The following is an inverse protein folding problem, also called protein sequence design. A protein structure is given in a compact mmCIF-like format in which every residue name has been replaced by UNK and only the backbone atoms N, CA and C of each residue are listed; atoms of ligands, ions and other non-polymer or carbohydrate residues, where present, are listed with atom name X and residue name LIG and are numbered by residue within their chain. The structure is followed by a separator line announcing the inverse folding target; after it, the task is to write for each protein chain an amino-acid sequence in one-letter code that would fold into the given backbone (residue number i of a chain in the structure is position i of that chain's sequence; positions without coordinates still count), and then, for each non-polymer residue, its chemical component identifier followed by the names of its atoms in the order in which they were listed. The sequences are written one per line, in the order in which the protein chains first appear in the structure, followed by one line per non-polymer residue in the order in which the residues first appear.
data_IF_344094829931
#
_entry.id   IF_344094829931
#
_cell.length_a   1.000
_cell.length_b   1.000
_cell.length_c   1.000
_cell.angle_alpha   90.00
_cell.angle_beta   90.00
_cell.angle_gamma   90.00
#
_symmetry.space_group_name_H-M   'P 1'
#
loop_
_entity.id
_entity.type
_entity.pdbx_description
1 polymer ?
#
# COMPACT_ATOMS: atom_id res chain seq x y z
N UNK A 1 6.48 -2.15 -20.57
CA UNK A 1 7.43 -2.30 -19.57
C UNK A 1 7.49 -0.66 -19.69
N UNK A 2 7.46 0.53 -20.46
CA UNK A 2 7.83 1.47 -20.15
C UNK A 2 6.46 2.33 -19.08
N UNK A 3 5.40 2.10 -19.18
CA UNK A 3 4.24 2.74 -18.37
C UNK A 3 4.51 2.03 -16.87
N UNK A 4 5.06 1.02 -16.75
CA UNK A 4 5.71 0.56 -15.38
C UNK A 4 6.80 1.13 -14.79
N UNK A 5 7.39 0.97 -15.62
CA UNK A 5 8.61 2.32 -14.85
C UNK A 5 8.37 3.62 -14.36
N UNK A 6 8.00 4.19 -15.30
CA UNK A 6 6.59 5.57 -15.07
C UNK A 6 6.38 5.81 -13.19
N UNK A 7 5.34 4.52 -13.37
CA UNK A 7 4.57 4.45 -11.81
C UNK A 7 5.49 4.04 -10.72
N UNK A 8 6.64 3.37 -11.23
CA UNK A 8 7.56 3.09 -10.21
C UNK A 8 8.52 4.59 -10.00
N UNK A 9 8.61 5.11 -10.60
CA UNK A 9 9.45 6.55 -10.44
C UNK A 9 7.75 7.58 -9.39
N UNK A 10 7.04 7.44 -10.06
CA UNK A 10 5.83 8.30 -9.10
C UNK A 10 5.53 7.80 -7.71
N UNK A 11 5.69 6.55 -7.77
CA UNK A 11 5.87 6.00 -5.95
C UNK A 11 7.08 6.31 -5.43
N UNK A 12 8.23 6.04 -6.11
CA UNK A 12 9.64 6.89 -5.55
C UNK A 12 9.80 8.32 -4.78
N UNK A 13 8.98 9.02 -5.90
CA UNK A 13 8.87 10.52 -5.55
C UNK A 13 8.21 10.66 -4.41
N UNK A 14 6.86 9.96 -4.32
CA UNK A 14 5.65 9.78 -3.31
C UNK A 14 6.25 9.06 -1.79
N UNK A 15 7.16 7.97 -1.70
CA UNK A 15 8.42 7.66 -0.54
C UNK A 15 9.39 8.74 -0.46
N UNK A 16 9.77 9.78 -0.92
CA UNK A 16 10.80 10.33 -0.42
C UNK A 16 9.99 11.56 0.00
N UNK A 17 9.25 12.39 -0.32
CA UNK A 17 8.51 13.39 0.01
C UNK A 17 7.44 12.83 1.16
N UNK A 18 7.23 11.69 1.51
CA UNK A 18 6.65 11.34 2.75
C UNK A 18 7.11 10.90 3.58
N UNK A 19 8.28 10.38 3.32
CA UNK A 19 9.91 10.19 4.32
C UNK A 19 9.75 11.94 5.17
N UNK A 20 9.99 12.74 4.51
CA UNK A 20 10.35 14.61 4.45
C UNK A 20 9.70 14.66 5.33
N UNK A 21 8.00 14.89 5.22
CA UNK A 21 7.12 14.82 5.53
C UNK A 21 6.68 14.46 7.37
N UNK A 22 7.32 13.43 7.19
CA UNK A 22 6.98 12.62 8.48
C UNK A 22 8.13 13.00 9.46
N UNK A 23 9.17 13.02 8.63
CA UNK A 23 10.22 13.05 9.92
C UNK A 23 10.05 14.76 10.48
N UNK A 24 9.67 15.82 10.30
CA UNK A 24 9.44 17.12 10.00
C UNK A 24 8.38 17.17 10.73
N UNK A 25 7.26 16.51 11.03
CA UNK A 25 5.94 16.57 11.75
C UNK A 25 5.62 15.89 12.83
N UNK A 26 6.07 14.93 13.02
CA UNK A 26 6.41 13.84 14.30
C UNK A 26 7.61 13.26 14.52
N UNK A 27 7.25 12.55 16.11
CA UNK A 27 8.70 11.76 16.18
C UNK A 27 8.72 10.26 15.67
N UNK A 28 7.96 10.29 14.67
CA UNK A 28 7.56 8.94 13.60
C UNK A 28 8.72 8.79 12.78
N UNK A 29 9.22 7.57 12.64
CA UNK A 29 10.74 7.02 11.70
C UNK A 29 9.99 6.32 10.76
N UNK A 30 9.99 7.05 9.61
CA UNK A 30 9.97 5.20 8.60
C UNK A 30 11.29 4.48 8.41
N UNK A 31 11.07 3.30 8.97
CA UNK A 31 12.40 2.46 8.71
C UNK A 31 12.14 1.78 8.15
N UNK A 32 11.31 1.26 7.32
CA UNK A 32 11.29 0.40 5.92
C UNK A 32 10.09 1.16 5.13
N UNK A 33 9.99 1.02 3.35
CA UNK A 33 9.22 0.97 2.59
C UNK A 33 9.12 -0.07 2.09
N UNK A 34 8.11 -1.05 1.33
CA UNK A 34 8.15 -2.16 0.54
C UNK A 34 6.90 -1.69 -0.18
N UNK A 35 7.08 -1.70 -1.55
CA UNK A 35 6.20 -2.12 -2.82
C UNK A 35 5.34 -3.17 -2.15
N UNK A 36 4.36 -3.07 -2.42
CA UNK A 36 3.26 -4.40 -1.76
C UNK A 36 3.02 -5.04 -2.75
N UNK A 37 1.49 -5.67 -2.46
CA UNK A 37 0.27 -6.04 -3.04
C UNK A 37 0.36 -6.52 -4.62
N UNK A 38 -0.60 -6.78 -5.18
CA UNK A 38 -0.36 -7.45 -6.94
C UNK A 38 0.69 -6.88 -7.37
N UNK A 39 0.85 -5.37 -8.03
CA UNK A 39 2.06 -4.67 -8.10
C UNK A 39 3.18 -5.74 -7.84
N UNK A 40 3.77 -5.72 -7.01
CA UNK A 40 5.00 -6.34 -6.25
C UNK A 40 4.98 -7.99 -6.60
N UNK A 41 3.66 -8.45 -6.74
CA UNK A 41 4.01 -9.86 -6.79
C UNK A 41 3.52 -10.24 -8.13
N UNK A 42 3.79 -8.98 -9.09
CA UNK A 42 3.01 -9.31 -10.92
C UNK A 42 1.75 -10.18 -11.10
N UNK A 43 0.91 -10.36 -10.33
CA UNK A 43 -0.49 -10.70 -10.34
C UNK A 43 -1.39 -9.54 -10.39
N UNK A 44 -1.47 -8.62 -10.81
CA UNK A 44 -1.92 -7.38 -11.17
C UNK A 44 -3.07 -7.89 -12.77
N UNK A 45 -4.08 -7.66 -12.57
CA UNK A 45 -5.04 -7.54 -13.73
C UNK A 45 -4.85 -6.75 -14.64
N UNK A 46 -4.93 -6.71 -15.66
CA UNK A 46 -5.09 -5.46 -16.57
C UNK A 46 -6.59 -5.08 -16.82
N UNK A 47 -6.60 -4.51 -15.98
CA UNK A 47 -8.02 -3.48 -15.54
C UNK A 47 -8.45 -2.83 -17.33
N UNK A 48 -10.16 -2.99 -17.68
CA UNK A 48 -10.37 -2.14 -18.62
C UNK A 48 -9.94 -0.57 -18.39
N UNK A 49 -9.62 -0.19 -19.44
CA UNK A 49 -8.95 1.43 -19.89
C UNK A 49 -9.36 2.37 -18.88
N UNK A 50 -10.64 2.12 -18.39
CA UNK A 50 -11.01 3.47 -17.13
C UNK A 50 -10.36 2.84 -15.36
N UNK A 51 -10.11 2.05 -15.36
CA UNK A 51 -9.59 1.97 -13.53
C UNK A 51 -8.56 2.16 -13.36
N UNK A 52 -7.88 3.12 -12.70
CA UNK A 52 -6.51 3.20 -11.96
C UNK A 52 -5.99 1.78 -11.68
N UNK A 53 -4.31 1.74 -12.14
CA UNK A 53 -3.38 0.42 -11.66
C UNK A 53 -3.27 0.82 -9.88
N UNK A 54 -3.88 -0.22 -9.53
CA UNK A 54 -3.79 0.07 -7.98
C UNK A 54 -1.70 -0.64 -6.95
N UNK A 55 -1.27 -0.05 -6.33
CA UNK A 55 -0.06 0.09 -6.65
C UNK A 55 -0.06 -0.01 -4.04
N UNK A 56 -0.31 -1.12 -4.08
CA UNK A 56 0.23 -1.01 -2.55
C UNK A 56 1.60 -0.34 -1.95
N UNK A 57 2.18 0.44 -0.77
CA UNK A 57 3.12 0.18 -0.01
C UNK A 57 3.19 1.00 1.20
N UNK A 58 3.77 -0.24 1.32
CA UNK A 58 3.72 -0.62 2.95
C UNK A 58 5.33 0.20 3.87
N UNK A 59 4.59 1.04 4.51
CA UNK A 59 5.17 1.94 5.28
C UNK A 59 5.49 1.33 6.51
N UNK A 60 6.65 0.78 6.92
CA UNK A 60 7.20 0.15 8.54
C UNK A 60 7.48 1.86 9.32
N UNK A 61 6.77 2.08 10.58
CA UNK A 61 7.02 3.27 11.11
C UNK A 61 7.45 2.30 12.55
N UNK A 62 8.26 3.39 13.20
CA UNK A 62 8.54 3.40 14.72
C UNK A 62 8.27 4.82 15.27
N UNK A 63 8.29 5.09 16.45
CA UNK A 63 8.30 5.92 16.88
C UNK A 63 7.77 6.17 18.76
N UNK A 64 8.07 6.85 20.05
CA UNK A 64 7.71 6.70 21.05
C UNK A 64 5.96 7.04 21.18
N UNK A 65 5.85 8.10 20.37
CA UNK A 65 4.09 8.09 20.37
C UNK A 65 3.65 7.01 20.03
N UNK A 66 3.96 6.26 19.34
CA UNK A 66 3.29 5.11 19.21
C UNK A 66 3.13 4.11 20.12
N UNK A 67 3.33 4.05 21.20
CA UNK A 67 3.56 3.29 22.27
C UNK A 67 2.56 3.65 23.60
N UNK A 68 2.46 4.62 23.32
CA UNK A 68 1.15 5.53 23.71
C UNK A 68 -0.40 5.52 23.37
N UNK A 69 0.16 5.57 22.13
CA UNK A 69 -1.23 6.60 21.36
C UNK A 69 -2.13 5.35 20.61
N UNK A 70 -3.40 5.66 20.84
CA UNK A 70 -4.53 4.54 19.96
C UNK A 70 -3.68 4.36 18.34
N UNK A 71 -3.77 3.86 17.71
CA UNK A 71 -3.13 3.12 16.40
C UNK A 71 -4.47 4.23 15.67
N UNK A 72 -5.46 4.36 15.94
CA UNK A 72 -6.80 4.87 15.28
C UNK A 72 -6.61 6.24 14.29
N UNK A 73 -5.46 6.80 14.82
CA UNK A 73 -5.13 8.28 13.70
C UNK A 73 -3.98 8.06 12.97
N UNK A 74 -3.46 6.92 12.58
CA UNK A 74 -2.15 6.47 11.60
C UNK A 74 -3.02 6.88 10.65
N UNK A 75 -3.66 6.56 10.04
CA UNK A 75 -4.43 6.57 8.58
C UNK A 75 -4.47 7.86 7.96
N UNK A 76 -5.61 8.61 9.11
CA UNK A 76 -5.57 10.34 8.98
C UNK A 76 -4.33 11.09 9.04
N UNK A 77 -3.58 10.34 9.63
CA UNK A 77 -1.88 11.47 9.65
C UNK A 77 -1.26 11.15 8.39
N UNK A 78 -1.71 9.66 7.58
CA UNK A 78 -0.91 9.89 6.35
C UNK A 78 -1.67 10.48 5.28
N UNK A 79 -2.98 10.35 5.26
CA UNK A 79 -3.76 11.14 4.75
C UNK A 79 -3.73 12.65 4.21
N UNK A 80 -4.16 13.01 5.66
CA UNK A 80 -3.47 15.05 5.79
C UNK A 80 -2.11 15.02 5.34
N UNK A 81 -1.03 14.14 5.15
CA UNK A 81 0.42 14.74 5.05
C UNK A 81 0.41 14.37 3.03
N UNK A 82 -0.17 13.16 2.97
CA UNK A 82 -0.66 13.27 1.34
C UNK A 82 -1.14 14.61 0.71
N UNK A 83 -1.95 15.43 1.28
CA UNK A 83 -2.43 16.42 0.80
C UNK A 83 -1.86 17.73 0.85
N UNK A 84 -1.01 17.46 2.11
CA UNK A 84 0.26 18.32 1.93
C UNK A 84 1.23 18.76 1.36
N UNK A 85 1.56 17.42 0.94
CA UNK A 85 2.29 16.41 0.12
C UNK A 85 2.25 17.06 -1.75
N UNK A 86 0.72 16.80 -1.85
CA UNK A 86 -0.27 17.36 -3.18
C UNK A 86 -1.28 18.11 -3.08
N UNK A 87 -0.75 19.55 -2.78
CA UNK A 87 -1.71 20.54 -2.70
C UNK A 87 -2.84 20.91 -3.17
N UNK A 88 -2.13 20.51 -5.67
CA UNK A 88 -2.69 20.72 -6.23
C UNK A 88 -3.66 19.89 -6.71
N UNK A 89 -3.61 19.11 -6.07
CA UNK A 89 -4.82 17.83 -6.72
C UNK A 89 -6.30 17.65 -5.76
N UNK A 90 -7.17 17.56 -6.74
CA UNK A 90 -8.46 17.64 -5.75
C UNK A 90 -8.60 16.78 -4.76
N UNK A 91 -9.75 17.18 -4.42
CA UNK A 91 -10.03 16.46 -3.00
C UNK A 91 -10.35 15.06 -2.80
N UNK A 92 -11.21 14.36 -4.16
CA UNK A 92 -11.35 13.17 -4.78
C UNK A 92 -10.79 11.97 -4.97
N UNK A 93 -9.08 13.26 -5.38
CA UNK A 93 -7.88 12.23 -5.41
C UNK A 93 -7.46 11.33 -4.38
N UNK A 94 -7.96 11.80 -3.24
CA UNK A 94 -7.39 11.16 -1.79
C UNK A 94 -8.79 10.52 -0.76
N UNK A 95 -8.46 9.29 -0.75
CA UNK A 95 -8.82 7.93 0.04
C UNK A 95 -8.64 7.93 1.47
N UNK A 96 -9.35 7.85 2.49
CA UNK A 96 -8.95 6.63 3.78
C UNK A 96 -10.04 5.80 3.79
N UNK A 97 -8.89 4.93 2.93
CA UNK A 97 -9.70 2.97 3.33
C UNK A 97 -9.54 2.48 4.53
N UNK A 98 -9.84 1.19 4.56
CA UNK A 98 -10.02 0.69 5.76
C UNK A 98 -8.48 0.69 6.69
N UNK A 99 -7.55 0.34 5.85
CA UNK A 99 -5.96 0.01 6.48
C UNK A 99 -4.85 0.61 5.64
N UNK A 100 -5.52 1.71 5.19
CA UNK A 100 -4.89 2.34 3.86
C UNK A 100 -5.11 4.01 4.13
N UNK A 101 -4.49 4.91 3.61
CA UNK A 101 -4.24 6.29 2.92
C UNK A 101 -4.16 6.28 1.73
N UNK A 102 -5.17 6.38 0.72
CA UNK A 102 -5.18 6.35 -1.07
C UNK A 102 -4.65 7.82 -1.40
N UNK A 103 -3.68 7.72 -2.33
CA UNK A 103 -3.74 8.92 -3.62
C UNK A 103 -3.81 8.88 -4.71
N UNK A 104 -5.04 9.06 -5.92
CA UNK A 104 -5.02 8.66 -7.55
C UNK A 104 -4.13 9.83 -7.76
N UNK A 105 -3.63 9.55 -9.18
CA UNK A 105 -2.63 10.16 -10.27
C UNK A 105 -3.65 9.94 -11.34
N UNK A 106 -4.58 11.12 -11.34
CA UNK A 106 -5.60 10.61 -12.64
C UNK A 106 -4.84 10.62 -13.63
N UNK A 107 -3.89 11.21 -14.40
CA UNK A 107 -2.74 11.26 -15.44
C UNK A 107 -2.59 10.19 -16.14
N UNK A 108 -1.55 9.70 -15.32
CA UNK A 108 -1.35 8.74 -15.06
C UNK A 108 -2.01 7.07 -15.17
N UNK A 109 -3.52 7.18 -14.73
CA UNK A 109 -4.29 6.21 -14.09
C UNK A 109 -3.04 5.57 -12.80
N UNK A 110 -2.81 6.15 -12.15
CA UNK A 110 -2.21 5.11 -11.12
C UNK A 110 -2.67 6.02 -9.65
N UNK A 111 -2.72 4.26 -8.85
CA UNK A 111 -3.97 4.44 -7.16
C UNK A 111 -2.64 4.42 -6.10
N UNK A 112 -2.12 4.93 -5.66
CA UNK A 112 -1.30 4.26 -3.87
C UNK A 112 -2.08 4.21 -3.16
N UNK A 113 -1.91 3.24 -2.60
CA UNK A 113 -2.29 2.99 -1.80
C UNK A 113 -0.95 2.80 -0.36
N UNK A 114 -0.92 4.09 0.70
CA UNK A 114 -0.06 4.06 1.76
C UNK A 114 -0.41 3.28 2.84
N UNK A 115 0.53 2.08 3.39
CA UNK A 115 -0.22 0.87 4.24
C UNK A 115 0.57 1.65 4.94
N UNK A 116 0.42 2.21 6.18
CA UNK A 116 1.21 2.24 7.73
C UNK A 116 1.08 0.86 8.41
N UNK A 117 2.27 0.65 8.56
CA UNK A 117 2.62 -0.80 9.78
C UNK A 117 3.66 0.02 10.86
N UNK A 118 3.00 -0.40 12.24
CA UNK A 118 3.93 -0.33 13.11
C UNK A 118 4.74 -1.74 13.17
N UNK A 119 6.38 -0.93 13.23
CA UNK A 119 6.80 -1.89 12.98
C UNK A 119 6.88 -2.85 14.59
N UNK A 120 7.24 -3.70 14.27
CA UNK A 120 7.46 -4.97 15.61
C UNK A 120 8.75 -5.26 15.79
N UNK A 121 9.10 -5.05 17.24
CA UNK A 121 10.56 -5.00 17.50
C UNK A 121 11.40 -6.53 18.03
N UNK A 122 10.86 -7.32 17.70
CA UNK A 122 10.62 -8.20 18.53
C UNK A 122 11.34 -9.77 16.82
N UNK A 123 9.79 -9.15 15.74
CA UNK A 123 9.99 -10.25 14.68
C UNK A 123 10.51 -9.77 13.50
N UNK A 124 11.50 -10.01 12.98
CA UNK A 124 12.06 -9.74 11.53
C UNK A 124 10.81 -8.79 10.50
N UNK A 125 10.79 -7.97 9.80
CA UNK A 125 9.77 -8.14 8.81
C UNK A 125 8.45 -7.86 9.21
N UNK A 126 8.28 -8.45 10.67
CA UNK A 126 6.89 -8.14 10.63
C UNK A 126 6.33 -6.31 11.37
N UNK A 127 5.14 -6.39 11.48
CA UNK A 127 4.35 -5.42 12.31
C UNK A 127 3.11 -4.93 12.16
N UNK A 128 2.81 -4.23 13.21
CA UNK A 128 0.75 -4.16 13.28
C UNK A 128 0.19 -3.47 12.31
N UNK A 129 -0.98 -4.04 11.64
CA UNK A 129 -1.58 -3.21 11.04
C UNK A 129 -2.70 -3.18 11.76
N UNK A 130 -3.04 -1.78 11.64
CA UNK A 130 -4.24 -1.52 12.14
C UNK A 130 -5.40 -1.37 11.34
N UNK A 131 -6.66 -1.45 11.47
CA UNK A 131 -7.60 -1.89 10.79
C UNK A 131 -9.14 -1.27 11.48
N UNK A 132 -9.44 0.07 10.77
CA UNK A 132 -10.25 0.80 11.11
C UNK A 132 -11.57 0.80 11.59
N UNK A 133 -12.09 -0.13 10.71
CA UNK A 133 -13.01 -1.19 10.74
C UNK A 133 -13.62 -1.71 12.25
N UNK A 134 -12.52 -2.84 12.34
CA UNK A 134 -13.08 -3.86 13.51
C UNK A 134 -12.27 -2.86 14.70
N UNK A 135 -11.26 -1.89 14.63
CA UNK A 135 -10.22 -1.48 15.82
C UNK A 135 -9.21 -2.75 15.89
N UNK A 136 -8.73 -3.73 15.10
CA UNK A 136 -8.14 -4.57 15.89
C UNK A 136 -6.36 -4.77 15.07
N UNK A 137 -5.46 -5.22 15.90
CA UNK A 137 -4.33 -4.94 15.27
C UNK A 137 -3.82 -6.18 14.63
N UNK A 138 -3.59 -6.22 13.28
CA UNK A 138 -2.98 -7.33 12.18
C UNK A 138 -2.01 -7.36 12.52
N UNK A 139 -1.10 -8.66 12.39
CA UNK A 139 0.60 -8.76 12.59
C UNK A 139 0.92 -9.54 10.79
N UNK A 140 1.47 -8.68 10.06
CA UNK A 140 1.61 -8.55 9.04
C UNK A 140 2.74 -8.57 8.39
N UNK A 141 3.57 -8.85 7.42
CA UNK A 141 4.94 -8.95 6.79
C UNK A 141 4.25 -9.24 5.30
N UNK A 142 4.84 -7.84 4.87
CA UNK A 142 4.78 -7.79 3.07
C UNK A 142 5.60 -8.29 2.63
N UNK A 143 7.32 -8.17 3.09
CA UNK A 143 8.74 -9.11 2.77
C UNK A 143 8.24 -10.86 2.31
N UNK A 144 7.51 -10.98 3.31
CA UNK A 144 7.21 -12.28 3.37
C UNK A 144 6.13 -12.91 2.33
N UNK A 145 4.86 -11.94 1.77
CA UNK A 145 3.95 -12.22 1.12
C UNK A 145 4.26 -11.74 -0.15
N UNK A 146 5.65 -11.47 -0.87
CA UNK A 146 6.27 -11.11 -1.88
C UNK A 146 7.05 -12.65 -1.94
N UNK A 147 7.62 -13.02 -1.19
CA UNK A 147 8.77 -13.86 -1.09
C UNK A 147 8.07 -15.13 -1.36
N UNK A 148 6.80 -15.57 -0.55
CA UNK A 148 5.98 -16.82 -0.47
C UNK A 148 5.85 -16.84 -2.36
N UNK A 149 4.83 -15.78 -2.94
CA UNK A 149 4.45 -15.79 -4.13
C UNK A 149 6.22 -16.18 -5.46
N UNK A 150 6.91 -15.38 -4.98
CA UNK A 150 8.59 -15.76 -5.65
C UNK A 150 8.47 -17.20 -5.57
N UNK A 151 8.52 -17.67 -3.93
CA UNK A 151 9.20 -18.82 -3.83
C UNK A 151 8.38 -19.94 -4.79
N UNK A 152 6.61 -19.95 -5.06
CA UNK A 152 5.79 -20.57 -5.83
C UNK A 152 6.06 -20.20 -7.12
N UNK A 153 6.74 -18.94 -8.00
CA UNK A 153 6.74 -18.96 -8.93
C UNK A 153 7.87 -19.68 -9.52
N UNK A 154 9.06 -19.87 -8.88
CA UNK A 154 10.42 -20.46 -9.17
C UNK A 154 10.11 -22.05 -9.53
N UNK A 155 9.05 -22.92 -8.70
CA UNK A 155 8.73 -23.89 -8.49
C UNK A 155 7.73 -24.09 -9.35
N UNK A 156 7.03 -23.05 -9.88
CA UNK A 156 5.65 -23.90 -11.26
C UNK A 156 5.81 -21.91 -12.02
N UNK A 157 6.23 -22.32 -13.16
CA UNK A 157 5.87 -20.65 -13.78
C UNK A 157 4.47 -20.39 -14.41
N UNK A 158 3.92 -20.79 -14.28
CA UNK A 158 2.05 -20.83 -14.44
C UNK A 158 1.18 -20.04 -13.25
N UNK A 159 2.23 -20.35 -12.20
CA UNK A 159 1.24 -20.03 -10.59
C UNK A 159 0.58 -18.61 -10.75
N UNK A 160 1.46 -17.72 -11.19
CA UNK A 160 1.27 -16.52 -11.24
C UNK A 160 -0.16 -16.17 -12.45
N UNK A 161 -0.05 -16.84 -12.80
CA UNK A 161 -0.79 -17.01 -14.14
C UNK A 161 -2.54 -17.38 -13.62
N UNK A 162 -2.38 -18.86 -12.29
CA UNK A 162 -3.15 -19.10 -11.82
C UNK A 162 -3.95 -18.21 -10.80
N UNK A 163 -3.22 -17.46 -9.98
CA UNK A 163 -3.57 -16.18 -9.62
C UNK A 163 -4.23 -15.51 -9.60
N UNK A 164 -3.85 -15.08 -11.15
CA UNK A 164 -4.52 -13.92 -12.37
C UNK A 164 -6.06 -14.04 -12.10
N UNK A 165 -6.21 -15.84 -12.69
CA UNK A 165 -7.32 -16.68 -13.36
C UNK A 165 -8.02 -16.49 -12.32
N UNK A 166 -7.93 -16.99 -11.15
CA UNK A 166 -8.50 -17.23 -9.78
C UNK A 166 -9.47 -15.61 -9.27
N UNK A 167 -8.18 -14.81 -9.51
CA UNK A 167 -8.49 -13.16 -9.34
C UNK A 167 -9.94 -12.95 -10.25
N UNK A 168 -9.85 -13.22 -11.73
CA UNK A 168 -10.32 -12.89 -12.49
C UNK A 168 -11.81 -13.67 -12.23
N UNK A 169 -11.93 -14.84 -11.85
CA UNK A 169 -12.95 -15.75 -11.61
C UNK A 169 -14.13 -15.02 -10.08
N UNK A 170 -12.73 -14.94 -9.41
CA UNK A 170 -13.82 -14.58 -8.46
C UNK A 170 -14.60 -12.76 -8.44
N UNK A 171 -13.64 -11.98 -9.78
CA UNK A 171 -14.77 -10.93 -9.88
C UNK A 171 -15.91 -10.89 -10.53
N UNK A 172 -15.56 -11.99 -11.54
CA UNK A 172 -16.51 -12.40 -12.31
C UNK A 172 -18.16 -13.06 -11.23
N UNK A 173 -17.69 -13.91 -10.59
CA UNK A 173 -18.54 -14.51 -9.34
C UNK A 173 -19.37 -13.57 -8.59
N UNK A 174 -18.69 -12.31 -8.46
CA UNK A 174 -19.13 -11.30 -7.00
C UNK A 174 -18.64 -9.96 -8.43
N UNK A 175 -19.86 -9.46 -8.72
CA UNK A 175 -19.52 -8.22 -9.16
C UNK A 175 -20.08 -7.25 -8.48
N UNK A 176 -19.72 -6.01 -8.38
CA UNK A 176 -19.27 -4.85 -7.54
C UNK A 176 -20.76 -4.04 -7.64
N UNK A 177 -21.11 -4.21 -6.81
CA UNK A 177 -22.70 -3.98 -6.02
C UNK A 177 -23.52 -5.19 -5.56
N UNK A 178 -23.20 -6.70 -5.33
CA UNK A 178 -24.13 -7.37 -4.78
C UNK A 178 -23.43 -7.69 -3.41
#
# INVERSE_FOLDING_TARGET
AEKRKEYHGQVDNLVIELRKHVTAQSDLKITKVVKAGSFAKYTILNKTTEDPIDVDVVFYISGQSLENSTHDGLNELIHALLMKIYPNKAVEDFEIQRRAATVTFVKSGLSVDVVPVIQDDYIPDHGWQFDKETKEKNLTCAPCHIQFIRDRKDKDKHYRTLVRMAKRWRNFMSPPGL
#
